data_IF_258452546766
#
_entry.id   IF_258452546766
#
_cell.length_a   1.000
_cell.length_b   1.000
_cell.length_c   1.000
_cell.angle_alpha   90.00
_cell.angle_beta   90.00
_cell.angle_gamma   90.00
#
_symmetry.space_group_name_H-M   'P 1'
#
loop_
_entity.id
_entity.type
_entity.pdbx_description
1 polymer ?
#
# COMPACT_ATOMS: atom_id res chain seq x y z
N UNK A 1 9.32 24.15 -2.42
CA UNK A 1 9.48 22.58 -3.42
C UNK A 1 8.29 21.82 -3.63
N UNK A 2 8.46 20.91 -4.60
CA UNK A 2 7.04 19.46 -5.17
C UNK A 2 7.69 19.02 -4.05
N UNK A 3 6.33 18.67 -3.62
CA UNK A 3 6.30 17.11 -2.32
C UNK A 3 5.29 15.60 -3.19
N UNK A 4 6.28 14.66 -3.42
CA UNK A 4 5.71 13.37 -4.03
C UNK A 4 4.54 12.53 -2.80
N UNK A 5 3.80 12.33 -3.20
CA UNK A 5 3.20 11.02 -1.79
C UNK A 5 2.28 10.08 -3.15
N UNK A 6 2.56 8.37 -2.30
CA UNK A 6 2.43 7.16 -2.57
C UNK A 6 0.98 7.04 -1.78
N UNK A 7 0.25 6.76 -2.74
CA UNK A 7 -1.04 6.62 -1.97
C UNK A 7 -1.28 5.17 -2.33
N UNK A 8 -1.76 4.12 -1.14
CA UNK A 8 -1.34 2.97 -0.61
C UNK A 8 -3.14 2.76 -0.51
N UNK A 9 -3.77 3.48 -0.62
CA UNK A 9 -5.48 3.25 -0.50
C UNK A 9 -5.63 2.77 1.29
N UNK A 10 -4.82 2.77 2.16
CA UNK A 10 -5.26 2.75 3.46
C UNK A 10 -5.84 4.08 4.16
N UNK A 11 -5.96 4.17 5.59
CA UNK A 11 -6.38 5.25 6.09
C UNK A 11 -5.22 6.21 6.01
N UNK A 12 -3.89 5.92 6.39
CA UNK A 12 -2.94 6.65 6.84
C UNK A 12 -2.34 7.25 5.58
N UNK A 13 -2.12 6.60 4.19
CA UNK A 13 -1.80 7.04 3.44
C UNK A 13 -2.73 8.05 2.90
N UNK A 14 -3.89 8.14 2.94
CA UNK A 14 -5.10 8.69 2.09
C UNK A 14 -5.19 9.95 3.15
N UNK A 15 -4.92 10.22 4.43
CA UNK A 15 -5.14 11.18 5.48
C UNK A 15 -3.97 12.15 5.31
N UNK A 16 -2.61 11.74 5.05
CA UNK A 16 -1.69 12.36 4.52
C UNK A 16 -1.92 12.63 3.08
N UNK A 17 -2.54 12.33 2.43
CA UNK A 17 -2.74 13.14 0.35
C UNK A 17 -3.93 14.18 0.82
N UNK A 18 -4.81 13.75 1.78
CA UNK A 18 -5.70 15.29 1.86
C UNK A 18 -4.81 16.12 2.96
N UNK A 19 -4.31 16.04 3.58
CA UNK A 19 -3.45 16.93 4.49
C UNK A 19 -2.91 17.75 3.63
N UNK A 20 -2.03 17.13 2.48
CA UNK A 20 -0.42 17.86 1.67
C UNK A 20 -1.51 17.91 0.75
N UNK A 21 -2.44 18.00 0.18
CA UNK A 21 -3.21 18.84 -0.47
C UNK A 21 -4.20 20.00 -0.23
N UNK A 22 -4.34 20.22 0.93
CA UNK A 22 -4.91 20.84 1.42
C UNK A 22 -3.88 22.09 2.09
N UNK A 23 -2.37 22.02 1.73
CA UNK A 23 -1.39 22.44 2.56
C UNK A 23 -0.63 22.72 1.29
N UNK A 24 -0.34 21.99 0.42
CA UNK A 24 0.59 22.38 -0.63
C UNK A 24 -0.21 22.50 -2.36
N UNK A 25 -1.34 22.41 -2.23
CA UNK A 25 -2.25 22.40 -3.86
C UNK A 25 -1.70 21.81 -4.92
N UNK A 26 -1.10 22.23 -5.74
CA UNK A 26 -0.59 21.98 -6.94
C UNK A 26 0.83 21.38 -6.66
N UNK A 27 0.96 21.83 -6.26
CA UNK A 27 2.35 21.22 -5.44
C UNK A 27 3.01 19.92 -5.09
N UNK A 28 1.58 19.22 -4.56
CA UNK A 28 1.39 17.81 -3.98
C UNK A 28 1.25 17.10 -5.23
N UNK A 29 2.16 16.48 -5.98
CA UNK A 29 1.86 15.10 -6.64
C UNK A 29 1.45 13.81 -5.95
N UNK A 30 0.57 13.44 -6.36
CA UNK A 30 -0.43 12.24 -5.48
C UNK A 30 -0.15 11.06 -6.87
N UNK A 31 0.65 9.84 -6.46
CA UNK A 31 0.38 8.64 -7.37
C UNK A 31 -0.18 7.43 -6.72
N UNK A 32 -0.81 6.33 -6.97
CA UNK A 32 -1.28 5.50 -6.88
C UNK A 32 -0.67 4.02 -7.74
N UNK A 33 0.44 3.41 -7.04
CA UNK A 33 0.99 2.60 -7.99
C UNK A 33 0.27 1.27 -7.80
N UNK A 34 -0.43 0.80 -9.29
CA UNK A 34 -1.06 -0.52 -8.98
C UNK A 34 0.12 -1.34 -9.61
N UNK A 35 0.60 -2.61 -8.86
CA UNK A 35 1.43 -3.57 -8.52
C UNK A 35 0.69 -4.70 -9.18
N UNK A 36 -0.12 -5.06 -9.20
CA UNK A 36 -0.76 -6.48 -9.53
C UNK A 36 -1.60 -6.92 -8.46
N UNK A 37 -0.77 -6.78 -7.25
CA UNK A 37 -1.27 -7.25 -5.82
C UNK A 37 -2.07 -6.91 -4.95
N UNK A 38 -3.00 -5.55 -5.78
CA UNK A 38 -4.43 -4.99 -5.30
C UNK A 38 -5.51 -5.75 -5.09
N UNK A 39 -6.77 -5.82 -4.38
CA UNK A 39 -7.99 -6.05 -4.16
C UNK A 39 -8.46 -5.90 -5.72
N UNK A 40 -9.52 -6.31 -5.70
CA UNK A 40 -10.52 -6.27 -6.88
C UNK A 40 -10.90 -4.78 -7.42
N UNK A 41 -10.47 -4.16 -8.40
CA UNK A 41 -10.95 -3.00 -8.48
C UNK A 41 -10.66 -1.35 -7.73
N UNK A 42 -9.38 -2.20 -6.90
CA UNK A 42 -9.02 -1.03 -5.41
C UNK A 42 -8.53 0.46 -6.20
N UNK A 43 -7.38 0.11 -6.96
CA UNK A 43 -6.89 0.94 -7.78
C UNK A 43 -7.82 1.78 -8.16
N UNK A 44 -9.02 1.54 -8.74
CA UNK A 44 -9.65 2.46 -9.73
C UNK A 44 -10.55 3.45 -8.68
N UNK A 45 -11.22 2.30 -7.26
CA UNK A 45 -12.18 2.81 -6.43
C UNK A 45 -11.55 3.84 -5.65
N UNK A 46 -10.04 3.80 -5.11
CA UNK A 46 -9.03 4.71 -4.49
C UNK A 46 -9.33 6.33 -5.02
N UNK A 47 -8.50 5.97 -6.50
CA UNK A 47 -8.79 6.74 -7.33
C UNK A 47 -10.27 7.84 -7.63
N UNK A 48 -11.40 7.07 -7.82
CA UNK A 48 -12.59 7.46 -7.88
C UNK A 48 -12.89 8.39 -6.42
N UNK A 49 -12.82 7.71 -5.42
CA UNK A 49 -13.12 8.51 -4.40
C UNK A 49 -11.98 9.94 -4.14
N UNK A 50 -11.01 9.22 -4.19
CA UNK A 50 -10.29 10.91 -4.27
C UNK A 50 -10.59 11.94 -5.49
N UNK A 51 -10.68 12.02 -6.11
CA UNK A 51 -12.12 12.68 -7.25
C UNK A 51 -12.76 13.26 -6.85
N UNK A 52 -13.45 12.61 -6.51
CA UNK A 52 -14.67 13.02 -5.52
C UNK A 52 -14.42 14.19 -4.60
N UNK A 53 -13.46 14.34 -4.13
CA UNK A 53 -13.00 15.21 -3.01
C UNK A 53 -11.93 16.35 -3.74
N UNK A 54 -12.28 16.19 -5.27
CA UNK A 54 -11.14 16.75 -5.77
C UNK A 54 -9.74 17.20 -5.88
N UNK A 55 -8.92 16.18 -5.32
CA UNK A 55 -7.97 15.29 -5.19
C UNK A 55 -7.23 14.70 -5.98
N UNK A 56 -6.61 14.91 -6.98
CA UNK A 56 -6.14 14.89 -8.75
C UNK A 56 -4.94 13.47 -8.02
N UNK A 57 -5.40 12.18 -8.37
CA UNK A 57 -4.47 11.11 -8.50
C UNK A 57 -4.15 10.30 -9.78
N UNK A 58 -2.72 10.47 -9.86
CA UNK A 58 -2.08 9.40 -10.92
C UNK A 58 -1.95 8.04 -10.93
N UNK A 59 -2.84 7.03 -11.43
CA UNK A 59 -2.47 5.75 -11.16
C UNK A 59 -1.25 5.89 -12.08
N UNK A 60 -0.31 5.03 -11.94
CA UNK A 60 0.84 4.73 -12.85
C UNK A 60 0.71 2.82 -12.61
N UNK A 61 0.58 2.16 -13.59
CA UNK A 61 0.85 0.60 -14.24
C UNK A 61 2.24 0.44 -13.93
N UNK A 62 2.40 -0.43 -13.15
CA UNK A 62 3.62 -0.97 -12.44
C UNK A 62 3.48 -2.66 -12.39
N UNK A 63 2.79 -3.12 -12.81
CA UNK A 63 2.21 -4.47 -12.68
C UNK A 63 3.19 -5.26 -13.45
N UNK A 64 4.03 -5.54 -14.40
CA UNK A 64 4.84 -5.56 -15.05
C UNK A 64 6.13 -6.07 -14.42
N UNK A 65 6.37 -4.93 -14.01
CA UNK A 65 7.81 -4.67 -12.89
C UNK A 65 7.63 -5.36 -11.61
N UNK A 66 6.04 -5.78 -10.82
CA UNK A 66 6.40 -6.38 -9.94
C UNK A 66 6.08 -7.60 -9.84
N UNK A 67 5.51 -7.98 -11.39
CA UNK A 67 5.36 -9.32 -11.44
C UNK A 67 6.35 -10.11 -11.92
N UNK A 68 7.01 -9.50 -12.25
CA UNK A 68 8.77 -9.80 -12.86
C UNK A 68 10.04 -10.11 -11.91
N UNK A 69 9.79 -9.13 -10.68
CA UNK A 69 10.55 -8.92 -9.35
C UNK A 69 10.25 -10.46 -8.47
N UNK A 70 8.69 -11.06 -8.92
CA UNK A 70 8.65 -12.05 -7.80
C UNK A 70 8.31 -13.09 -8.90
N UNK A 71 8.79 -13.42 -10.02
CA UNK A 71 9.04 -14.58 -10.67
C UNK A 71 9.75 -15.70 -10.07
N UNK A 72 9.34 -16.71 -9.92
CA UNK A 72 10.01 -18.10 -9.17
C UNK A 72 10.65 -17.56 -7.81
N UNK A 73 10.08 -16.78 -7.06
CA UNK A 73 10.43 -16.73 -5.45
C UNK A 73 8.62 -17.33 -4.56
N UNK A 74 9.49 -17.79 -3.71
CA UNK A 74 8.44 -18.78 -2.95
C UNK A 74 8.21 -18.61 -1.66
N UNK A 75 9.43 -17.60 -1.06
CA UNK A 75 9.83 -17.39 0.50
C UNK A 75 9.37 -16.19 0.75
N UNK A 76 8.14 -16.16 1.55
CA UNK A 76 7.64 -14.66 1.90
C UNK A 76 8.23 -13.77 2.25
N UNK A 77 9.57 -13.72 2.63
CA UNK A 77 10.10 -12.39 3.12
C UNK A 77 11.11 -11.92 1.80
N UNK A 78 11.44 -13.59 0.92
CA UNK A 78 11.78 -12.79 -0.98
C UNK A 78 10.89 -11.82 -1.09
N UNK A 79 9.63 -12.53 -1.37
CA UNK A 79 8.92 -11.93 -1.85
C UNK A 79 8.65 -10.45 -1.17
N UNK A 80 8.35 -10.30 0.10
CA UNK A 80 8.67 -8.79 0.48
C UNK A 80 9.47 -7.99 0.13
N UNK A 81 10.81 -8.51 0.28
CA UNK A 81 11.79 -7.49 -0.20
C UNK A 81 11.82 -7.38 -1.47
N UNK A 82 11.66 -8.25 -2.50
CA UNK A 82 11.50 -7.78 -4.01
C UNK A 82 10.16 -6.96 -4.10
N UNK A 83 8.97 -7.21 -3.29
CA UNK A 83 7.92 -5.88 -3.25
C UNK A 83 8.76 -4.90 -3.33
N UNK A 84 9.29 -4.61 -1.78
CA UNK A 84 9.73 -3.43 -1.08
C UNK A 84 10.75 -2.86 -2.01
N UNK A 85 11.50 -3.67 -2.61
CA UNK A 85 12.82 -2.80 -3.34
C UNK A 85 12.03 -2.64 -4.11
N UNK A 86 11.37 -3.44 -5.34
CA UNK A 86 10.97 -2.70 -6.79
C UNK A 86 9.94 -1.69 -6.26
N UNK A 87 9.37 -1.16 -5.79
CA UNK A 87 8.12 -0.15 -4.91
C UNK A 87 9.55 1.02 -5.26
N UNK A 88 10.30 1.16 -4.09
CA UNK A 88 11.62 2.08 -3.80
C UNK A 88 11.97 2.42 -4.48
N UNK A 89 13.33 1.37 -5.37
CA UNK A 89 14.27 1.73 -6.31
C UNK A 89 14.00 1.67 -7.36
N UNK A 90 12.58 0.85 -7.95
CA UNK A 90 12.76 1.51 -9.72
C UNK A 90 11.31 2.16 -9.85
N UNK A 91 9.79 1.75 -9.32
CA UNK A 91 9.03 2.77 -9.49
C UNK A 91 9.31 3.65 -9.19
N UNK A 92 8.98 4.07 -8.00
CA UNK A 92 9.48 5.25 -6.83
C UNK A 92 10.15 6.18 -7.51
N UNK A 93 11.17 5.44 -7.02
CA UNK A 93 12.49 6.82 -7.72
C UNK A 93 12.47 7.17 -9.02
N UNK A 94 11.93 6.45 -10.38
CA UNK A 94 12.01 6.68 -11.18
C UNK A 94 10.65 8.03 -10.94
N UNK A 95 9.56 7.70 -10.66
CA UNK A 95 8.60 8.62 -10.21
C UNK A 95 8.90 10.45 -9.69
N UNK A 96 10.03 9.78 -8.71
CA UNK A 96 10.54 11.41 -7.89
C UNK A 96 11.24 12.33 -8.86
N UNK A 97 12.00 11.05 -9.65
CA UNK A 97 12.99 11.74 -10.25
C UNK A 97 12.36 12.71 -11.88
N UNK A 98 11.47 12.28 -12.02
CA UNK A 98 10.30 12.69 -13.41
C UNK A 98 9.39 14.07 -12.75
N UNK A 99 9.17 13.87 -11.50
CA UNK A 99 8.46 15.06 -11.02
C UNK A 99 9.33 16.12 -9.87
N UNK A 100 10.71 16.34 -10.51
CA UNK A 100 11.65 17.31 -9.88
C UNK A 100 11.08 17.41 -8.13
N UNK A 101 10.49 16.44 -7.46
CA UNK A 101 9.96 16.40 -6.09
C UNK A 101 11.23 16.45 -5.09
N UNK A 102 11.23 17.29 -4.37
CA UNK A 102 12.60 17.22 -3.25
C UNK A 102 11.50 17.12 -2.17
N UNK A 103 10.57 16.90 -1.42
CA UNK A 103 9.68 16.17 -0.52
C UNK A 103 9.40 14.70 -0.58
N UNK A 104 9.70 13.90 -0.06
CA UNK A 104 8.52 12.55 0.07
C UNK A 104 7.33 12.85 1.11
N UNK A 105 6.04 12.92 0.98
CA UNK A 105 5.14 12.96 1.71
C UNK A 105 4.64 11.57 2.40
N UNK A 106 4.68 10.86 3.56
CA UNK A 106 4.64 9.68 4.31
C UNK A 106 3.62 9.54 5.53
N UNK A 107 3.46 8.13 5.18
CA UNK A 107 1.89 8.04 6.43
C UNK A 107 2.32 7.41 7.62
N UNK A 108 3.67 7.51 7.73
CA UNK A 108 4.04 6.89 8.76
C UNK A 108 3.60 7.33 10.61
N UNK A 109 2.83 6.77 11.13
CA UNK A 109 1.78 6.64 12.54
C UNK A 109 3.00 6.41 13.80
N UNK A 110 2.68 7.00 15.17
CA UNK A 110 3.74 6.74 15.98
C UNK A 110 3.77 4.68 16.17
N UNK A 111 2.76 4.02 16.15
CA UNK A 111 2.32 3.02 16.32
C UNK A 111 3.50 2.23 15.70
N UNK A 112 3.99 2.21 14.36
CA UNK A 112 4.99 2.16 13.37
C UNK A 112 5.90 2.49 13.39
N UNK A 113 6.76 3.47 14.51
CA UNK A 113 7.77 3.73 14.91
C UNK A 113 7.86 2.91 16.43
N UNK A 114 6.98 2.52 17.28
CA UNK A 114 6.95 2.10 18.69
C UNK A 114 7.46 0.45 18.01
N UNK A 115 6.69 -0.10 17.32
CA UNK A 115 6.92 -1.44 16.93
C UNK A 115 8.27 -1.56 15.85
N UNK A 116 8.64 -0.75 15.39
CA UNK A 116 9.55 -1.07 14.69
C UNK A 116 11.02 -0.67 16.05
N UNK A 117 11.00 0.19 16.49
CA UNK A 117 11.85 0.48 17.76
C UNK A 117 12.10 -1.04 18.76
N UNK A 118 10.67 -1.79 18.79
CA UNK A 118 10.80 -2.75 19.66
C UNK A 118 10.95 -4.06 19.18
N UNK A 119 11.70 -4.11 17.59
CA UNK A 119 11.88 -5.28 16.86
C UNK A 119 10.94 -6.23 16.20
N UNK A 120 9.59 -5.76 16.54
CA UNK A 120 8.40 -6.62 16.19
C UNK A 120 7.72 -6.60 15.23
N UNK A 121 8.26 -5.40 14.21
CA UNK A 121 7.86 -5.44 12.99
C UNK A 121 9.13 -4.71 11.95
N UNK A 122 9.06 -5.18 10.94
CA UNK A 122 10.01 -4.40 10.29
C UNK A 122 9.00 -3.95 9.15
N UNK A 123 9.40 -2.72 9.47
CA UNK A 123 8.06 -1.66 8.68
C UNK A 123 8.84 -1.18 7.21
N UNK A 124 7.88 -1.85 6.22
CA UNK A 124 8.00 -1.64 4.67
C UNK A 124 7.90 -0.03 4.78
N UNK A 125 7.65 0.86 5.29
CA UNK A 125 7.18 2.35 5.29
C UNK A 125 8.83 3.10 5.88
N UNK A 126 9.67 2.02 6.29
CA UNK A 126 11.02 3.10 7.11
C UNK A 126 12.11 2.71 6.15
N UNK A 127 12.48 3.72 5.12
CA UNK A 127 13.05 3.65 4.24
C UNK A 127 14.75 2.96 4.29
N UNK A 128 15.12 3.67 5.88
CA UNK A 128 16.21 3.54 6.89
C UNK A 128 15.86 1.99 7.21
N UNK A 129 15.19 1.11 7.01
CA UNK A 129 15.15 -0.15 7.88
C UNK A 129 15.65 -1.29 6.29
N UNK A 130 15.16 -0.72 4.54
CA UNK A 130 16.27 -1.37 4.07
C UNK A 130 17.44 -0.74 3.32
N UNK A 131 18.12 0.07 3.98
CA UNK A 131 19.30 0.47 3.79
C UNK A 131 19.41 1.22 2.80
N UNK A 132 17.96 2.14 2.32
CA UNK A 132 18.22 3.20 1.69
C UNK A 132 17.90 4.66 2.47
N UNK A 133 18.72 5.50 2.55
CA UNK A 133 18.61 7.14 2.51
C UNK A 133 18.24 7.58 1.75
N UNK A 134 16.93 8.22 1.98
CA UNK A 134 16.04 9.10 1.05
C UNK A 134 17.19 10.27 0.10
N UNK A 135 17.65 10.85 1.17
CA UNK A 135 18.28 12.30 0.68
C UNK A 135 19.43 11.97 0.20
N UNK A 136 20.25 11.30 0.32
CA UNK A 136 21.40 10.40 -0.34
C UNK A 136 21.37 9.91 -1.64
N UNK A 137 19.77 9.15 -1.91
CA UNK A 137 20.02 8.29 -2.77
C UNK A 137 19.06 8.68 -3.82
N UNK A 138 18.00 9.65 -3.30
CA UNK A 138 16.99 10.29 -4.50
C UNK A 138 16.93 11.74 -3.75
N UNK A 139 17.22 12.25 -3.39
CA UNK A 139 17.70 14.14 -3.60
C UNK A 139 16.69 14.65 -2.89
N UNK A 140 15.61 13.64 -1.45
CA UNK A 140 14.40 14.08 -1.40
C UNK A 140 14.27 14.22 0.20
N UNK A 141 13.69 14.71 1.11
CA UNK A 141 13.36 14.64 2.51
C UNK A 141 12.00 14.49 2.62
N UNK A 142 11.62 13.43 4.02
CA UNK A 142 10.57 12.50 4.20
C UNK A 142 10.08 13.73 4.98
N UNK A 143 8.77 13.89 4.86
CA UNK A 143 8.00 14.36 5.82
C UNK A 143 6.67 13.27 6.50
N UNK A 144 6.74 13.14 7.50
CA UNK A 144 6.01 12.21 8.18
C UNK A 144 4.35 13.00 9.23
N UNK A 145 3.60 13.79 8.58
CA UNK A 145 2.70 14.55 9.46
C UNK A 145 1.68 13.77 10.73
N UNK A 146 1.86 12.56 10.58
CA UNK A 146 1.23 11.67 11.33
C UNK A 146 1.98 11.22 12.68
N UNK A 147 3.22 11.11 12.36
CA UNK A 147 4.02 10.26 13.49
C UNK A 147 3.70 10.53 15.15
N UNK A 148 2.92 11.43 15.38
CA UNK A 148 2.84 11.67 16.86
C UNK A 148 1.31 10.81 17.06
N UNK A 149 0.68 10.24 15.81
CA UNK A 149 -0.81 10.01 16.07
C UNK A 149 -0.59 8.29 16.12
N UNK A 150 -1.49 7.54 17.09
CA UNK A 150 -2.14 6.71 17.10
C UNK A 150 -3.25 6.26 15.76
N UNK A 151 -3.11 5.04 15.37
CA UNK A 151 -4.44 4.49 14.68
C UNK A 151 -5.73 5.27 14.62
N UNK A 152 -6.56 5.38 16.51
CA UNK A 152 -7.55 5.93 16.45
C UNK A 152 -7.41 7.52 16.60
N UNK A 153 -6.43 7.98 16.48
CA UNK A 153 -6.57 9.61 16.31
C UNK A 153 -6.07 9.77 14.93
N UNK A 154 -5.77 9.03 13.78
CA UNK A 154 -5.61 8.94 12.17
C UNK A 154 -7.26 8.82 11.76
N UNK A 155 -8.11 7.29 12.59
CA UNK A 155 -9.08 7.76 12.04
C UNK A 155 -10.12 8.91 12.47
N UNK A 156 -10.07 9.78 13.90
CA UNK A 156 -10.95 10.82 13.79
C UNK A 156 -10.08 11.64 13.06
N UNK A 157 -9.10 12.02 12.65
CA UNK A 157 -8.56 12.96 11.83
C UNK A 157 -9.54 12.84 10.47
N UNK A 158 -8.76 11.24 9.84
CA UNK A 158 -9.79 10.61 8.88
C UNK A 158 -11.23 11.42 8.78
N UNK A 159 -12.12 11.33 9.67
CA UNK A 159 -13.35 11.65 10.19
C UNK A 159 -13.74 13.25 9.82
N UNK A 160 -13.38 13.57 10.50
CA UNK A 160 -12.90 15.73 9.99
C UNK A 160 -12.14 16.38 8.94
N UNK A 161 -11.39 15.26 8.02
CA UNK A 161 -10.85 15.72 6.48
C UNK A 161 -11.82 15.14 5.75
N UNK A 162 -13.34 14.47 6.32
CA UNK A 162 -13.91 14.26 5.21
C UNK A 162 -13.99 13.01 4.59
N UNK A 163 -12.84 12.11 4.51
CA UNK A 163 -12.86 10.89 4.32
C UNK A 163 -13.99 10.07 4.63
N UNK A 164 -14.66 9.09 3.18
CA UNK A 164 -15.75 8.17 3.58
C UNK A 164 -15.55 6.90 3.98
N UNK A 165 -15.83 6.13 4.37
CA UNK A 165 -16.05 5.17 5.80
C UNK A 165 -15.34 4.22 4.92
N UNK A 166 -15.22 4.26 3.66
CA UNK A 166 -15.28 3.06 2.89
C UNK A 166 -13.23 3.03 2.89
N UNK A 167 -12.61 4.37 3.39
CA UNK A 167 -11.51 4.55 3.76
C UNK A 167 -11.09 4.25 5.01
N UNK A 168 -11.93 5.50 5.87
CA UNK A 168 -11.67 5.42 6.96
C UNK A 168 -11.67 4.29 8.19
N UNK A 169 -12.88 3.22 7.81
CA UNK A 169 -12.95 1.78 8.36
C UNK A 169 -12.48 0.88 7.78
N UNK A 170 -11.59 1.31 7.08
CA UNK A 170 -10.94 -0.03 6.19
C UNK A 170 -10.18 -1.33 6.97
N UNK A 171 -11.08 -2.05 6.36
CA UNK A 171 -10.12 -3.58 6.80
C UNK A 171 -8.26 -3.51 6.72
N UNK A 172 -8.02 -3.70 7.92
CA UNK A 172 -6.00 -3.95 7.35
C UNK A 172 -5.82 -4.57 6.53
N UNK A 173 -4.97 -4.13 5.91
CA UNK A 173 -4.39 -5.24 4.50
C UNK A 173 -3.09 -4.90 5.03
N UNK A 174 -2.31 -6.26 4.23
CA UNK A 174 -1.03 -6.33 4.53
C UNK A 174 0.24 -5.33 3.50
N UNK A 175 1.14 -4.97 3.98
CA UNK A 175 1.89 -4.29 2.78
C UNK A 175 2.14 -4.82 1.31
N UNK A 176 2.71 -6.02 1.25
CA UNK A 176 2.69 -6.33 0.27
C UNK A 176 1.30 -7.65 -0.06
N UNK A 177 0.28 -6.47 -0.10
CA UNK A 177 -0.97 -7.07 -0.61
C UNK A 177 -1.35 -8.86 -0.99
N UNK A 178 -1.76 -8.91 -1.68
CA UNK A 178 -2.66 -10.39 -1.68
C UNK A 178 -0.67 -11.11 -2.36
N UNK A 179 0.33 -10.91 -2.81
CA UNK A 179 1.45 -11.85 -2.62
C UNK A 179 1.35 -12.94 -1.21
N UNK A 180 1.43 -12.03 0.04
CA UNK A 180 1.32 -13.07 1.41
C UNK A 180 0.26 -13.83 1.43
N UNK A 181 -0.81 -13.56 0.58
CA UNK A 181 -1.89 -14.96 0.54
C UNK A 181 -2.13 -15.70 -0.91
N UNK A 182 -0.44 -16.18 -1.22
CA UNK A 182 -0.39 -16.87 -2.08
C UNK A 182 0.86 -18.23 -1.59
N UNK A 183 0.86 -18.63 -1.30
CA UNK A 183 2.04 -19.43 -0.76
C UNK A 183 2.47 -20.04 -2.27
N UNK A 184 3.63 -20.42 -2.33
CA UNK A 184 4.45 -20.67 -3.07
C UNK A 184 4.91 -19.49 -4.15
N UNK A 185 5.06 -19.84 -5.41
CA UNK A 185 5.41 -18.39 -6.28
C UNK A 185 3.95 -17.78 -6.77
N UNK A 186 4.27 -16.54 -7.34
CA UNK A 186 2.91 -15.61 -7.43
C UNK A 186 3.36 -15.46 -8.90
N UNK A 187 1.99 -15.88 -9.17
CA UNK A 187 1.46 -16.36 -11.06
C UNK A 187 0.18 -15.00 -11.13
N UNK A 188 0.06 -14.32 -11.70
CA UNK A 188 -1.11 -13.65 -12.77
C UNK A 188 -2.66 -14.69 -12.07
N UNK A 189 -2.76 -15.94 -12.33
CA UNK A 189 -3.77 -16.67 -12.21
C UNK A 189 -3.88 -16.84 -10.86
N UNK A 190 -2.49 -16.99 -10.22
CA UNK A 190 -2.77 -17.31 -9.05
C UNK A 190 -3.18 -16.20 -8.04
N UNK A 191 -2.34 -14.93 -8.38
CA UNK A 191 -3.65 -13.65 -8.11
C UNK A 191 -4.64 -13.57 -8.32
N UNK A 192 -5.19 -13.95 -9.91
CA UNK A 192 -6.42 -13.55 -9.79
C UNK A 192 -7.51 -14.40 -8.60
N UNK A 193 -7.08 -15.90 -8.59
CA UNK A 193 -7.91 -16.55 -7.60
C UNK A 193 -7.99 -16.33 -6.63
N UNK A 194 -6.72 -15.70 -6.20
CA UNK A 194 -6.59 -15.20 -4.34
C UNK A 194 -7.53 -14.13 -4.29
N UNK A 195 -7.86 -12.93 -5.59
CA UNK A 195 -8.00 -12.17 -5.75
C UNK A 195 -9.46 -12.26 -5.54
N UNK A 196 -10.28 -13.23 -6.75
CA UNK A 196 -11.84 -13.25 -6.25
C UNK A 196 -12.35 -13.76 -4.97
N UNK A 197 -11.55 -14.99 -4.98
CA UNK A 197 -11.49 -15.37 -3.39
C UNK A 197 -11.75 -14.40 -2.52
N UNK A 198 -11.06 -13.48 -2.12
CA UNK A 198 -11.28 -12.18 -1.09
C UNK A 198 -12.25 -11.57 -1.55
N UNK A 199 -12.67 -11.15 -2.50
CA UNK A 199 -13.46 -10.83 -3.02
C UNK A 199 -14.97 -11.02 -2.30
N UNK A 200 -15.05 -12.72 -2.35
CA UNK A 200 -16.76 -13.08 -2.43
C UNK A 200 -16.56 -13.16 -0.67
N UNK A 201 -15.07 -13.47 -0.13
CA UNK A 201 -14.75 -13.41 1.64
C UNK A 201 -15.18 -11.96 2.05
N UNK A 202 -14.53 -10.80 1.91
CA UNK A 202 -15.22 -9.27 1.97
C UNK A 202 -16.94 -9.45 1.97
N UNK A 203 -17.63 -9.74 0.56
CA UNK A 203 -18.90 -9.73 0.51
C UNK A 203 -19.38 -10.72 1.60
N UNK A 204 -19.20 -12.06 1.87
CA UNK A 204 -20.25 -12.48 2.96
C UNK A 204 -19.46 -12.06 4.20
N UNK A 205 -18.55 -11.91 4.33
CA UNK A 205 -18.27 -11.78 6.04
C UNK A 205 -18.07 -10.03 6.21
N UNK A 206 -18.67 -9.21 5.54
CA UNK A 206 -18.56 -7.61 5.68
C UNK A 206 -19.30 -7.24 6.34
N UNK A 207 -20.46 -7.94 7.01
CA UNK A 207 -20.88 -7.34 8.25
C UNK A 207 -20.68 -8.45 9.48
N UNK A 208 -19.84 -9.06 9.53
CA UNK A 208 -18.80 -10.25 10.83
C UNK A 208 -18.67 -9.05 12.09
N UNK A 209 -18.12 -9.52 13.12
CA UNK A 209 -17.18 -8.43 13.82
C UNK A 209 -15.88 -8.68 14.36
N UNK A 210 -15.58 -9.62 12.76
CA UNK A 210 -14.17 -10.34 13.17
C UNK A 210 -13.06 -9.11 12.79
N UNK A 211 -12.42 -8.87 13.43
CA UNK A 211 -11.06 -7.70 12.88
C UNK A 211 -10.38 -7.89 11.44
N UNK A 212 -10.46 -9.26 11.48
CA UNK A 212 -10.18 -9.40 9.85
C UNK A 212 -10.54 -10.96 9.34
N UNK A 213 -10.38 -10.97 8.22
CA UNK A 213 -10.61 -11.94 6.97
C UNK A 213 -9.77 -12.16 6.08
N UNK A 214 -9.74 -13.11 5.52
CA UNK A 214 -8.80 -13.23 4.31
C UNK A 214 -9.11 -14.71 3.53
N UNK A 215 -8.91 -14.73 2.17
CA UNK A 215 -9.06 -16.28 1.75
C UNK A 215 -7.37 -16.30 1.75
N UNK A 216 -6.65 -17.31 1.21
CA UNK A 216 -5.05 -17.87 0.95
C UNK A 216 -5.26 -19.07 0.19
N UNK A 217 -4.48 -19.16 -1.23
CA UNK A 217 -4.36 -19.81 -2.12
C UNK A 217 -2.61 -20.76 -1.16
N UNK A 218 -3.75 -21.98 -1.16
CA UNK A 218 -2.46 -23.18 -1.19
C UNK A 218 -1.93 -23.47 -2.21
N UNK A 219 -0.13 -24.17 -2.22
CA UNK A 219 0.36 -24.86 -3.25
C UNK A 219 0.31 -26.49 -2.74
N UNK A 220 -0.86 -26.58 -2.32
CA UNK A 220 -1.24 -27.93 -2.16
C UNK A 220 -1.94 -28.95 -2.96
N UNK A 221 -2.13 -29.93 -3.04
CA UNK A 221 -2.95 -31.00 -4.19
C UNK A 221 -3.76 -32.15 -3.17
N UNK A 222 -4.64 -32.19 -3.11
CA UNK A 222 -5.53 -32.61 -2.57
C UNK A 222 -5.88 -34.18 -3.64
N UNK A 223 -5.81 -35.00 -2.94
CA UNK A 223 -6.51 -36.45 -4.00
C UNK A 223 -8.08 -36.52 -4.15
N UNK A 224 -8.93 -36.25 -5.07
CA UNK A 224 -10.13 -36.03 -5.22
C UNK A 224 -10.77 -37.24 -6.06
N UNK A 225 -12.23 -37.69 -6.10
CA UNK A 225 -12.39 -38.76 -7.10
C UNK A 225 -12.60 -37.76 -8.59
N UNK A 226 -11.82 -38.61 -9.28
CA UNK A 226 -11.89 -37.92 -11.16
C UNK A 226 -13.18 -38.43 -11.47
N UNK A 227 -14.10 -37.89 -11.77
CA UNK A 227 -15.39 -38.26 -12.43
C UNK A 227 -14.94 -38.74 -14.17
#
# INVERSE_FOLDING_TARGET
GVAINALSGGVDSSVVTVLGHRSLGDRLKTVFIDNALMRKGEPERVVKILAKMRIPVQLIDARAEFLGALRGLTDPEEKRHAITHTFYSKVFGRLVRETDATFLLHGTILTDIEETVAGIKRQHNILAQVGIDPEKEYGYKVLEPLQTLRKDGVRKVAKILGLPPEIAKRIPFPGPALATRVVGEVTEDRLEVVREATDIVEKELGKSKAFQYLAVLLNDKATGIRE
#
